data_IF_603928885853
#
_entry.id   IF_603928885853
#
_cell.length_a   1.000
_cell.length_b   1.000
_cell.length_c   1.000
_cell.angle_alpha   90.00
_cell.angle_beta   90.00
_cell.angle_gamma   90.00
#
_symmetry.space_group_name_H-M   'P 1'
#
loop_
_entity.id
_entity.type
_entity.pdbx_description
1 polymer ?
#
# COMPACT_ATOMS: atom_id res chain seq x y z
N UNK A 1 -19.83 -19.55 -21.53
CA UNK A 1 -18.16 -19.13 -22.04
C UNK A 1 -18.04 -17.86 -21.34
N UNK A 2 -17.11 -18.63 -20.08
CA UNK A 2 -16.38 -17.21 -19.15
C UNK A 2 -14.95 -17.82 -19.40
N UNK A 3 -14.04 -17.21 -20.44
CA UNK A 3 -12.58 -17.42 -20.17
C UNK A 3 -12.16 -15.99 -20.17
N UNK A 4 -12.82 -15.06 -20.02
CA UNK A 4 -12.16 -13.96 -20.02
C UNK A 4 -11.42 -13.42 -18.25
N UNK A 5 -10.78 -14.82 -17.81
CA UNK A 5 -11.61 -14.36 -16.06
C UNK A 5 -10.14 -13.48 -15.54
N UNK A 6 -8.89 -14.83 -15.84
CA UNK A 6 -7.97 -15.02 -14.66
C UNK A 6 -6.86 -13.92 -15.16
N UNK A 7 -6.52 -13.64 -16.71
CA UNK A 7 -5.52 -12.66 -16.80
C UNK A 7 -6.16 -11.11 -16.35
N UNK A 8 -7.33 -10.40 -16.96
CA UNK A 8 -8.02 -9.89 -16.36
C UNK A 8 -7.44 -9.78 -14.62
N UNK A 9 -8.25 -10.61 -14.27
CA UNK A 9 -7.82 -10.36 -12.88
C UNK A 9 -6.45 -10.74 -12.12
N UNK A 10 -5.36 -11.01 -12.83
CA UNK A 10 -4.24 -10.85 -12.58
C UNK A 10 -3.84 -9.30 -12.69
N UNK A 11 -4.48 -8.79 -13.90
CA UNK A 11 -4.12 -7.48 -13.95
C UNK A 11 -4.54 -6.20 -13.35
N UNK A 12 -5.93 -6.63 -12.63
CA UNK A 12 -6.44 -5.53 -11.88
C UNK A 12 -5.66 -5.98 -10.74
N UNK A 13 -5.48 -6.61 -9.91
CA UNK A 13 -4.44 -7.10 -8.84
C UNK A 13 -3.30 -6.67 -8.58
N UNK A 14 -2.47 -6.77 -10.04
CA UNK A 14 -0.66 -6.41 -9.69
C UNK A 14 -1.13 -4.63 -10.13
N UNK A 15 -2.43 -3.97 -10.61
CA UNK A 15 -2.61 -2.40 -10.61
C UNK A 15 -2.84 -2.25 -9.19
N UNK A 16 -3.70 -2.98 -8.42
CA UNK A 16 -3.73 -2.68 -6.71
C UNK A 16 -2.77 -3.03 -6.25
N UNK A 17 -1.59 -3.71 -6.40
CA UNK A 17 -0.59 -3.83 -5.62
C UNK A 17 0.53 -2.76 -6.08
N UNK A 18 0.49 -2.14 -7.29
CA UNK A 18 1.15 -0.40 -7.64
C UNK A 18 0.65 0.61 -6.76
N UNK A 19 -0.87 0.70 -7.06
CA UNK A 19 -1.56 1.36 -6.01
C UNK A 19 -1.26 1.44 -4.48
N UNK A 20 -1.02 0.40 -4.03
CA UNK A 20 -0.87 0.47 -2.49
C UNK A 20 0.36 0.61 -2.41
N UNK A 21 1.08 -0.07 -3.10
CA UNK A 21 2.92 0.13 -3.06
C UNK A 21 3.32 1.22 -2.88
N UNK A 22 2.92 2.23 -3.94
CA UNK A 22 2.75 3.81 -4.01
C UNK A 22 2.63 4.89 -2.55
N UNK A 23 1.70 4.18 -1.93
CA UNK A 23 0.94 4.75 -1.04
C UNK A 23 2.18 4.69 -0.30
N UNK A 24 1.80 3.23 0.05
CA UNK A 24 3.22 3.08 1.33
C UNK A 24 4.41 3.53 1.30
N UNK A 25 5.34 3.79 0.40
CA UNK A 25 6.05 4.30 -0.25
C UNK A 25 6.13 5.85 0.23
N UNK A 26 4.79 6.87 -0.07
CA UNK A 26 4.29 7.77 0.17
C UNK A 26 4.72 8.12 1.99
N UNK A 27 3.70 7.02 2.74
CA UNK A 27 3.81 7.34 4.13
C UNK A 27 5.12 7.18 4.43
N UNK A 28 6.27 5.90 4.08
CA UNK A 28 7.51 5.95 4.76
C UNK A 28 8.15 6.82 4.39
N UNK A 29 7.74 7.72 3.48
CA UNK A 29 8.66 9.33 3.12
C UNK A 29 8.40 10.01 4.59
N UNK A 30 7.31 10.39 4.39
CA UNK A 30 6.89 11.13 5.68
C UNK A 30 7.59 10.43 6.77
N UNK A 31 7.26 9.62 7.41
CA UNK A 31 7.35 8.40 8.35
C UNK A 31 9.40 8.97 8.76
N UNK A 32 9.95 8.91 7.38
CA UNK A 32 11.67 9.35 7.24
C UNK A 32 12.13 10.34 7.84
N UNK A 33 11.27 11.29 6.85
CA UNK A 33 11.36 12.79 7.41
C UNK A 33 11.05 13.00 8.73
N UNK A 34 9.90 12.49 9.28
CA UNK A 34 9.43 12.46 11.06
C UNK A 34 10.83 12.47 11.95
N UNK A 35 11.57 11.26 11.32
CA UNK A 35 12.51 10.67 12.12
C UNK A 35 13.91 12.31 12.48
N UNK A 36 14.29 12.17 11.33
CA UNK A 36 15.30 12.59 10.71
C UNK A 36 15.05 14.29 11.53
N UNK A 37 14.06 14.82 11.41
CA UNK A 37 14.21 16.07 11.98
C UNK A 37 13.57 16.34 13.29
N UNK A 38 13.70 16.98 14.30
CA UNK A 38 13.91 16.93 15.21
C UNK A 38 12.29 17.28 16.25
N UNK A 39 11.54 17.56 17.01
CA UNK A 39 10.70 17.57 17.49
C UNK A 39 9.47 18.42 17.20
N UNK A 40 9.91 19.39 15.95
CA UNK A 40 8.67 20.52 15.74
C UNK A 40 8.70 20.56 14.11
N UNK A 41 9.22 19.27 13.38
CA UNK A 41 8.39 19.15 11.79
C UNK A 41 7.15 19.04 12.08
N UNK A 42 6.51 19.92 10.97
CA UNK A 42 5.12 19.82 10.37
C UNK A 42 5.08 19.25 9.18
N UNK A 43 4.66 17.98 8.33
CA UNK A 43 4.35 18.00 7.23
C UNK A 43 2.98 17.60 6.84
N UNK A 44 2.77 19.36 5.74
CA UNK A 44 1.78 19.20 5.22
C UNK A 44 1.66 18.59 4.01
N UNK A 45 0.69 17.86 3.65
CA UNK A 45 0.82 17.46 2.20
C UNK A 45 -0.97 17.18 1.67
N UNK A 46 -0.94 18.40 0.23
CA UNK A 46 -1.80 18.88 -0.29
C UNK A 46 -2.34 17.93 -1.32
N UNK A 47 -3.54 17.23 -1.48
CA UNK A 47 -4.26 16.35 -2.27
C UNK A 47 -5.42 16.60 -2.59
N UNK A 48 -5.33 17.54 -4.20
CA UNK A 48 -6.85 17.51 -4.77
C UNK A 48 -7.86 18.33 -4.06
N UNK A 49 -7.28 19.30 -3.38
CA UNK A 49 -8.19 19.80 -2.41
C UNK A 49 -8.30 19.72 -0.76
N UNK A 50 -7.87 18.01 -0.67
CA UNK A 50 -7.77 18.03 0.72
C UNK A 50 -6.06 18.03 1.39
N UNK A 51 -6.09 19.22 2.92
CA UNK A 51 -4.37 18.81 2.64
C UNK A 51 -4.72 17.93 4.30
N UNK A 52 -3.39 16.99 4.11
CA UNK A 52 -3.41 16.15 5.59
C UNK A 52 -2.50 16.79 6.19
N UNK A 53 -2.12 16.70 7.63
CA UNK A 53 -0.93 17.42 8.24
C UNK A 53 -0.39 16.08 8.82
N UNK A 54 0.98 16.03 9.14
CA UNK A 54 1.47 15.13 9.85
C UNK A 54 2.62 15.70 10.99
N UNK A 55 2.71 14.77 12.13
CA UNK A 55 3.24 15.40 13.18
C UNK A 55 4.28 14.41 13.36
N UNK A 56 5.30 14.43 14.36
CA UNK A 56 5.80 13.48 15.06
C UNK A 56 4.86 12.41 15.54
N UNK A 57 3.86 13.18 16.52
CA UNK A 57 3.05 12.13 17.74
C UNK A 57 2.39 11.23 16.50
N UNK A 58 2.23 11.67 15.11
CA UNK A 58 1.70 10.82 14.93
C UNK A 58 2.55 9.33 13.58
N UNK A 59 3.78 9.03 13.81
CA UNK A 59 4.52 8.33 14.13
C UNK A 59 3.58 6.82 13.87
N UNK A 60 3.44 6.80 15.42
CA UNK A 60 2.67 5.56 15.38
C UNK A 60 1.82 4.78 14.39
N UNK A 61 1.02 6.15 14.20
CA UNK A 61 -0.32 5.56 13.70
C UNK A 61 0.62 5.63 12.03
N UNK A 62 1.08 6.40 11.54
CA UNK A 62 2.35 6.02 9.83
C UNK A 62 2.67 4.82 10.10
N UNK A 63 3.40 4.19 11.20
CA UNK A 63 3.84 3.01 11.35
C UNK A 63 3.16 1.78 11.27
N UNK A 64 1.86 1.63 11.88
CA UNK A 64 0.39 1.47 11.73
C UNK A 64 0.07 1.07 10.10
N UNK A 65 -0.24 1.90 9.77
CA UNK A 65 -0.48 2.56 8.09
C UNK A 65 0.70 1.68 6.73
N UNK A 66 2.19 1.64 6.85
CA UNK A 66 2.41 1.00 6.72
C UNK A 66 2.59 -0.50 6.68
N UNK A 67 2.49 -0.78 7.96
CA UNK A 67 2.68 -2.36 7.98
C UNK A 67 1.38 -2.63 7.65
N UNK A 68 0.22 -2.39 7.22
CA UNK A 68 -1.18 -2.52 7.25
C UNK A 68 -1.10 -2.72 5.42
N UNK A 69 -0.47 -1.69 4.97
CA UNK A 69 -0.18 -1.85 3.42
C UNK A 69 1.16 -3.07 2.52
N UNK A 70 2.14 -3.12 4.00
CA UNK A 70 2.76 -4.18 3.56
C UNK A 70 1.93 -5.68 3.83
N UNK A 71 1.02 -6.09 4.62
CA UNK A 71 0.28 -7.23 4.55
C UNK A 71 -0.62 -7.30 3.61
N UNK A 72 -1.13 -6.09 3.04
CA UNK A 72 -2.11 -5.70 1.96
C UNK A 72 -1.70 -6.66 0.23
N UNK A 73 -0.25 -5.52 0.39
CA UNK A 73 0.52 -6.24 -0.67
C UNK A 73 1.24 -7.38 -0.78
N UNK A 74 1.32 -8.03 0.64
CA UNK A 74 1.89 -9.30 0.52
C UNK A 74 0.31 -10.49 0.00
N UNK A 75 -0.70 -10.24 1.21
CA UNK A 75 -1.84 -10.88 0.33
C UNK A 75 -2.14 -10.72 -1.38
N UNK A 76 -2.12 -9.79 -1.84
CA UNK A 76 -2.76 -9.40 -3.14
C UNK A 76 -1.52 -10.10 -3.83
N UNK A 77 -0.25 -10.53 -3.80
CA UNK A 77 0.82 -11.00 -4.10
C UNK A 77 1.14 -12.58 -4.16
N UNK A 78 0.23 -12.72 -3.02
CA UNK A 78 0.12 -14.85 -2.74
C UNK A 78 -0.98 -14.72 -3.72
N UNK A 79 -2.08 -13.88 -3.68
CA UNK A 79 -3.49 -14.15 -4.68
C UNK A 79 -2.77 -14.27 -6.46
N UNK A 80 -2.26 -13.23 -7.15
CA UNK A 80 -1.09 -13.34 -8.09
C UNK A 80 -0.81 -14.62 -8.10
N UNK A 81 -0.08 -15.36 -7.62
CA UNK A 81 0.66 -16.27 -7.88
C UNK A 81 0.10 -17.52 -7.57
N UNK A 82 -0.89 -17.94 -6.99
CA UNK A 82 -2.07 -18.60 -6.96
C UNK A 82 -2.69 -18.94 -8.33
N UNK A 83 -2.91 -17.63 -8.76
CA UNK A 83 -4.02 -17.52 -10.31
C UNK A 83 -2.97 -17.61 -11.28
N UNK A 84 -1.37 -17.27 -11.07
CA UNK A 84 -0.48 -17.09 -12.02
C UNK A 84 0.23 -19.18 -12.09
N UNK A 85 -0.25 -20.14 -10.88
CA UNK A 85 0.22 -20.64 -10.77
C UNK A 85 -0.63 -21.90 -11.50
N UNK A 86 -2.24 -21.71 -11.43
CA UNK A 86 -3.38 -22.70 -11.61
C UNK A 86 -3.58 -23.43 -10.45
N UNK A 87 -2.92 -22.93 -9.08
CA UNK A 87 -3.38 -23.57 -8.13
C UNK A 87 -4.49 -22.76 -7.04
N UNK A 88 -5.43 -23.19 -7.78
CA UNK A 88 -6.69 -22.99 -7.06
C UNK A 88 -6.95 -24.72 -6.25
N UNK A 89 -6.56 -24.40 -5.05
CA UNK A 89 -6.91 -25.36 -4.22
C UNK A 89 -8.09 -26.49 -4.54
N UNK A 90 -8.03 -27.47 -5.00
CA UNK A 90 -8.50 -28.86 -4.64
C UNK A 90 -9.20 -29.67 -3.55
N UNK A 91 -9.35 -28.38 -2.82
CA UNK A 91 -10.10 -28.87 -1.37
C UNK A 91 -11.21 -28.48 -1.22
#
# INVERSE_FOLDING_TARGET
MIYLDVEERIRMREESVKTMSAKRKFYQAILDALRQIGSDVVIVVENRGSMEVYRKRDMPSLESKIREYNKDILSLNIEIRKLKTGKCGVE
#
